data_IF_814689544644
#
_entry.id   IF_814689544644
#
_cell.length_a   1.000
_cell.length_b   1.000
_cell.length_c   1.000
_cell.angle_alpha   90.00
_cell.angle_beta   90.00
_cell.angle_gamma   90.00
#
_symmetry.space_group_name_H-M   'P 1'
#
loop_
_entity.id
_entity.type
_entity.pdbx_description
1 polymer ?
#
# COMPACT_ATOMS: atom_id res chain seq x y z
N UNK A 1 36.71 8.02 -5.63
CA UNK A 1 36.12 7.86 -4.19
C UNK A 1 34.82 7.03 -4.86
N UNK A 2 34.17 5.73 -4.73
CA UNK A 2 33.19 4.59 -4.72
C UNK A 2 31.72 5.74 -3.83
N UNK A 3 30.88 5.51 -4.90
CA UNK A 3 29.47 6.26 -5.29
C UNK A 3 28.90 5.21 -3.96
N UNK A 4 28.23 5.64 -2.67
CA UNK A 4 27.63 4.57 -1.93
C UNK A 4 26.17 3.93 -2.58
N UNK A 5 26.67 2.39 -2.33
CA UNK A 5 25.11 1.71 -2.99
C UNK A 5 23.80 2.20 -3.12
N UNK A 6 22.93 2.22 -3.46
CA UNK A 6 21.49 2.74 -3.30
C UNK A 6 21.34 1.69 -2.84
N UNK A 7 20.61 2.34 -1.07
CA UNK A 7 19.98 1.32 0.22
C UNK A 7 20.92 0.89 1.37
N UNK A 8 22.27 0.87 1.10
CA UNK A 8 22.83 0.85 2.62
C UNK A 8 22.85 2.39 2.88
N UNK A 9 23.37 2.21 4.37
CA UNK A 9 23.43 3.47 5.43
C UNK A 9 24.28 4.35 4.87
N UNK A 10 25.62 4.22 4.35
CA UNK A 10 26.26 5.09 3.30
C UNK A 10 25.29 5.76 2.39
N UNK A 11 24.98 5.62 1.83
CA UNK A 11 23.67 5.94 0.55
C UNK A 11 22.97 6.86 1.05
N UNK A 12 22.35 6.31 2.36
CA UNK A 12 21.07 7.43 3.13
C UNK A 12 21.99 8.33 4.18
N UNK A 13 22.90 8.37 4.56
CA UNK A 13 23.74 9.73 5.13
C UNK A 13 23.82 10.64 4.11
N UNK A 14 23.65 10.40 2.98
CA UNK A 14 24.66 11.52 2.52
C UNK A 14 23.71 13.22 1.94
N UNK A 15 22.16 12.81 2.73
CA UNK A 15 21.18 13.69 2.79
C UNK A 15 20.86 13.85 4.50
N UNK A 16 20.73 14.78 5.12
CA UNK A 16 20.26 14.87 5.92
C UNK A 16 19.33 15.89 5.90
N UNK A 17 18.32 15.98 6.21
CA UNK A 17 17.08 16.79 6.37
C UNK A 17 16.37 17.36 8.14
N UNK A 18 16.25 18.75 7.89
CA UNK A 18 15.87 19.27 8.96
C UNK A 18 14.71 19.10 9.47
N UNK A 19 14.38 18.63 10.96
CA UNK A 19 12.93 17.85 11.55
C UNK A 19 12.12 19.33 10.85
N UNK A 20 10.89 19.15 10.71
CA UNK A 20 9.70 19.96 10.80
C UNK A 20 8.85 19.35 11.95
N UNK A 21 8.48 20.54 12.76
CA UNK A 21 7.19 20.17 13.53
C UNK A 21 7.61 19.10 14.68
N UNK A 22 9.19 19.07 15.31
CA UNK A 22 9.21 17.65 16.08
C UNK A 22 8.18 16.96 16.92
N UNK A 23 7.70 17.98 17.73
CA UNK A 23 6.42 18.01 18.74
C UNK A 23 5.25 17.75 17.97
N UNK A 24 4.70 17.79 16.51
CA UNK A 24 3.52 17.13 15.69
C UNK A 24 3.20 15.68 15.99
N UNK A 25 2.50 15.37 16.54
CA UNK A 25 2.11 13.60 16.71
C UNK A 25 1.55 13.20 15.27
N UNK A 26 2.41 12.52 14.41
CA UNK A 26 2.05 12.22 13.42
C UNK A 26 1.54 10.65 13.50
N UNK A 27 0.84 10.08 12.74
CA UNK A 27 0.23 9.01 12.38
C UNK A 27 0.86 8.40 10.87
N UNK A 28 1.91 7.90 10.88
CA UNK A 28 2.18 7.81 9.37
C UNK A 28 1.26 6.09 8.51
N UNK A 29 0.49 7.16 7.85
CA UNK A 29 -0.51 6.28 6.78
C UNK A 29 -0.03 4.86 6.28
N UNK A 30 0.95 4.75 6.23
CA UNK A 30 1.92 3.70 4.66
C UNK A 30 2.75 3.64 5.15
N UNK A 31 3.13 2.29 5.77
CA UNK A 31 4.49 2.16 5.25
C UNK A 31 4.73 0.69 5.24
N UNK A 32 5.64 -0.01 5.05
CA UNK A 32 5.63 -1.81 4.41
C UNK A 32 6.98 -2.11 5.35
N UNK A 33 6.61 -3.81 5.46
CA UNK A 33 7.53 -4.29 6.40
C UNK A 33 8.49 -5.70 5.61
N UNK A 34 9.70 -6.12 5.52
CA UNK A 34 9.96 -7.28 5.31
C UNK A 34 10.89 -7.84 6.38
N UNK A 35 11.11 -9.56 6.40
CA UNK A 35 11.48 -10.11 7.35
C UNK A 35 13.12 -10.06 6.58
N UNK A 36 14.00 -10.12 7.42
CA UNK A 36 15.27 -10.10 7.39
C UNK A 36 15.54 -11.29 6.43
N UNK A 37 16.58 -11.08 5.40
CA UNK A 37 16.69 -12.39 4.55
C UNK A 37 15.90 -12.41 2.93
N UNK A 38 15.13 -11.24 2.84
CA UNK A 38 14.43 -11.05 2.03
C UNK A 38 14.91 -9.99 0.71
N UNK A 39 14.51 -9.66 -0.38
CA UNK A 39 15.15 -8.76 -1.24
C UNK A 39 15.18 -7.22 -0.92
N UNK A 40 14.47 -7.21 0.01
CA UNK A 40 14.29 -5.30 0.11
C UNK A 40 13.84 -5.49 1.57
N UNK A 41 14.65 -5.95 2.95
CA UNK A 41 14.77 -6.07 4.39
C UNK A 41 14.19 -4.64 4.74
N UNK A 42 12.99 -4.47 5.27
CA UNK A 42 12.75 -3.25 6.53
C UNK A 42 12.13 -3.88 7.77
N UNK A 43 12.56 -4.01 8.84
CA UNK A 43 12.24 -4.94 10.36
C UNK A 43 11.61 -3.78 10.77
N UNK A 44 11.30 -4.11 12.09
CA UNK A 44 10.67 -3.71 13.04
C UNK A 44 11.44 -2.76 13.84
N UNK A 45 13.21 -3.53 14.21
CA UNK A 45 14.09 -2.66 14.24
C UNK A 45 14.26 -1.00 13.59
N UNK A 46 14.17 -1.48 12.30
CA UNK A 46 14.42 -0.56 10.90
C UNK A 46 12.98 0.39 11.35
N UNK A 47 12.04 0.01 11.44
CA UNK A 47 10.52 1.10 11.70
C UNK A 47 10.83 1.61 13.05
N UNK A 48 11.28 1.21 13.97
CA UNK A 48 11.61 2.00 15.43
C UNK A 48 12.74 3.32 15.07
N UNK A 49 13.92 2.95 14.60
CA UNK A 49 14.73 3.70 14.49
C UNK A 49 14.43 4.87 13.43
N UNK A 50 13.77 4.93 12.84
CA UNK A 50 12.89 5.76 11.40
C UNK A 50 12.10 6.86 12.12
N UNK A 51 11.11 5.51 13.15
CA UNK A 51 10.48 6.54 13.98
C UNK A 51 10.80 7.38 15.25
N UNK A 52 11.91 7.46 15.46
CA UNK A 52 12.49 7.91 16.68
C UNK A 52 13.93 8.73 15.56
N UNK A 53 13.70 9.06 14.49
CA UNK A 53 14.87 9.70 14.06
C UNK A 53 14.62 11.40 14.11
N UNK A 54 13.47 11.79 14.57
CA UNK A 54 13.28 13.10 15.13
C UNK A 54 11.56 13.21 15.29
N UNK A 55 11.45 13.45 14.24
CA UNK A 55 9.38 13.22 13.70
C UNK A 55 8.75 12.28 14.91
N UNK A 56 7.81 13.16 15.89
CA UNK A 56 6.61 12.16 16.58
C UNK A 56 6.04 11.67 15.91
N UNK A 57 6.19 10.26 15.18
CA UNK A 57 5.36 8.91 14.30
C UNK A 57 4.74 8.83 15.77
N UNK A 58 3.46 8.95 16.06
CA UNK A 58 3.32 7.88 17.45
C UNK A 58 2.53 6.75 16.84
N UNK A 59 2.40 6.35 15.72
CA UNK A 59 1.50 5.07 14.73
C UNK A 59 1.61 4.88 13.95
N UNK A 60 1.67 3.59 12.86
CA UNK A 60 1.89 3.72 11.57
C UNK A 60 1.00 2.38 10.97
N UNK A 61 0.29 2.47 9.93
CA UNK A 61 -0.62 1.71 9.29
C UNK A 61 0.56 1.10 8.41
N UNK A 62 0.35 -0.47 8.39
CA UNK A 62 1.31 -1.73 7.34
C UNK A 62 -0.13 -1.93 6.04
N UNK A 63 0.95 -1.31 4.66
CA UNK A 63 0.17 -1.74 3.87
C UNK A 63 0.70 -2.98 3.04
N UNK A 64 -0.01 -4.38 2.74
CA UNK A 64 0.77 -5.24 2.10
C UNK A 64 1.75 -4.89 0.90
N UNK A 65 2.03 -6.11 1.15
CA UNK A 65 3.69 -6.02 0.13
C UNK A 65 4.13 -7.17 -0.56
N UNK A 66 3.18 -8.64 -0.12
CA UNK A 66 3.75 -9.71 -0.16
C UNK A 66 4.73 -10.44 0.63
N UNK A 67 4.64 -9.97 1.66
CA UNK A 67 5.92 -10.42 2.74
C UNK A 67 5.46 -11.21 3.51
N UNK A 68 6.68 -12.49 3.96
CA UNK A 68 5.99 -13.52 4.42
C UNK A 68 4.70 -14.32 4.02
N UNK A 69 4.35 -14.26 2.99
CA UNK A 69 3.27 -15.49 2.34
C UNK A 69 3.61 -16.68 2.84
N UNK A 70 2.57 -17.41 3.33
CA UNK A 70 2.81 -18.58 3.24
C UNK A 70 2.50 -19.40 2.34
N UNK A 71 3.97 -19.37 1.67
CA UNK A 71 4.46 -20.91 0.13
C UNK A 71 3.48 -22.08 -0.08
N UNK A 72 3.62 -22.51 0.93
CA UNK A 72 2.88 -24.08 1.13
C UNK A 72 1.23 -24.13 1.95
N UNK A 73 0.85 -22.88 1.91
CA UNK A 73 -0.65 -22.95 2.09
C UNK A 73 -1.07 -22.65 0.67
N UNK A 74 -2.65 -23.63 0.22
CA UNK A 74 -3.29 -22.96 -0.83
C UNK A 74 -3.10 -21.56 -1.09
N UNK A 75 -3.49 -21.13 -2.37
CA UNK A 75 -3.34 -19.94 -3.25
C UNK A 75 -3.59 -18.42 -2.09
N UNK A 76 -5.05 -18.84 -2.65
CA UNK A 76 -6.16 -18.16 -1.76
C UNK A 76 -5.67 -17.75 -0.45
N UNK A 77 -4.58 -18.45 0.62
CA UNK A 77 -4.61 -18.58 1.92
C UNK A 77 -3.07 -17.86 2.20
N UNK A 78 -2.64 -17.49 1.38
CA UNK A 78 -0.94 -16.92 1.48
C UNK A 78 -0.63 -16.31 2.23
N UNK A 79 -1.54 -14.76 1.26
CA UNK A 79 -1.75 -13.66 2.19
C UNK A 79 -1.70 -13.46 3.89
N UNK A 80 -2.34 -14.71 4.12
CA UNK A 80 -2.28 -14.63 5.75
C UNK A 80 -1.50 -14.83 6.40
N UNK A 81 -0.41 -15.53 5.52
CA UNK A 81 0.87 -15.39 6.38
C UNK A 81 1.60 -14.38 6.81
N UNK A 82 1.48 -13.27 5.92
CA UNK A 82 1.72 -11.62 5.64
C UNK A 82 1.08 -11.38 6.86
N UNK A 83 -0.08 -11.34 6.90
CA UNK A 83 -1.10 -10.77 8.38
C UNK A 83 -0.48 -11.40 9.24
N UNK A 84 -0.44 -12.68 9.37
CA UNK A 84 -0.21 -13.02 11.20
C UNK A 84 1.22 -12.21 11.42
N UNK A 85 2.43 -12.66 10.11
CA UNK A 85 3.51 -11.82 10.65
C UNK A 85 3.67 -10.91 11.13
N UNK A 86 2.71 -9.64 10.57
CA UNK A 86 2.98 -8.49 10.83
C UNK A 86 1.76 -8.20 11.93
N UNK A 87 1.03 -8.63 12.67
CA UNK A 87 -0.04 -8.71 13.79
C UNK A 87 1.46 -9.59 15.04
N UNK A 88 2.23 -10.80 14.54
CA UNK A 88 3.55 -10.93 15.82
C UNK A 88 4.49 -9.47 15.52
N UNK A 89 4.51 -9.08 14.97
CA UNK A 89 5.50 -8.01 14.70
C UNK A 89 4.97 -6.74 15.77
N UNK A 90 3.93 -6.69 15.91
CA UNK A 90 3.09 -5.22 16.42
C UNK A 90 2.94 -5.86 17.94
N UNK A 91 2.45 -7.07 18.40
CA UNK A 91 2.11 -7.45 19.53
C UNK A 91 3.46 -8.39 20.19
N UNK A 92 4.65 -8.34 19.81
CA UNK A 92 6.24 -9.01 20.62
C UNK A 92 6.41 -7.43 20.40
N UNK A 93 6.25 -6.23 20.22
CA UNK A 93 6.62 -5.32 20.28
C UNK A 93 6.29 -4.56 21.89
N UNK A 94 7.92 -3.65 22.46
CA UNK A 94 7.72 -3.30 23.66
C UNK A 94 7.29 -2.40 23.78
N UNK A 95 7.04 -0.91 22.69
CA UNK A 95 6.17 -0.52 21.93
C UNK A 95 5.68 -0.32 20.76
N UNK A 96 4.66 -0.76 20.47
CA UNK A 96 3.75 -0.82 19.60
C UNK A 96 3.85 0.08 18.64
N UNK A 97 4.06 -0.01 17.13
CA UNK A 97 3.96 1.24 16.26
C UNK A 97 2.54 0.93 15.41
N UNK A 98 2.57 -0.64 15.00
CA UNK A 98 1.79 -0.19 14.29
C UNK A 98 0.19 -0.82 15.04
N UNK A 99 -0.15 0.15 14.18
CA UNK A 99 -1.80 0.57 15.06
C UNK A 99 -3.47 -0.06 13.74
N UNK A 100 -2.67 -0.91 12.99
CA UNK A 100 -3.45 -1.08 11.78
C UNK A 100 -2.69 -1.94 10.60
N UNK A 101 -3.47 -3.09 10.02
CA UNK A 101 -3.11 -4.02 8.48
C UNK A 101 -3.87 -3.44 8.00
N UNK A 102 -3.56 -3.30 6.74
CA UNK A 102 -4.33 -3.34 5.32
C UNK A 102 -3.83 -4.31 4.83
N UNK A 103 -4.75 -5.48 3.98
CA UNK A 103 -4.15 -6.68 3.79
C UNK A 103 -4.19 -7.31 2.35
N UNK A 104 -3.90 -8.14 1.74
CA UNK A 104 -4.09 -8.53 0.41
C UNK A 104 -5.51 -9.68 0.66
N UNK A 105 -6.46 -9.66 0.16
CA UNK A 105 -7.33 -10.74 -0.65
C UNK A 105 -7.79 -10.35 -2.02
N UNK A 106 -7.94 -11.51 -2.68
CA UNK A 106 -8.39 -11.44 -3.73
C UNK A 106 -10.34 -11.26 -3.59
N UNK A 107 -10.72 -9.96 -3.82
CA UNK A 107 -11.85 -9.83 -3.50
C UNK A 107 -13.15 -10.06 -4.40
N UNK A 108 -12.68 -10.90 -5.83
CA UNK A 108 -13.49 -11.57 -6.63
C UNK A 108 -14.42 -12.65 -6.34
N UNK A 109 -13.60 -13.27 -5.57
CA UNK A 109 -13.49 -14.61 -4.73
C UNK A 109 -15.28 -14.62 -4.19
N UNK A 110 -15.73 -15.77 -4.44
CA UNK A 110 -16.83 -15.85 -3.91
C UNK A 110 -16.86 -16.28 -2.30
N UNK A 111 -15.76 -17.15 -1.90
CA UNK A 111 -15.50 -16.79 -0.67
C UNK A 111 -14.80 -15.98 0.10
N UNK A 112 -15.14 -14.42 -0.17
CA UNK A 112 -14.17 -13.28 0.16
C UNK A 112 -14.53 -13.25 1.66
N UNK A 113 -15.85 -13.46 2.26
CA UNK A 113 -15.96 -13.29 3.65
C UNK A 113 -15.22 -13.83 4.33
N UNK A 114 -15.23 -15.32 4.23
CA UNK A 114 -14.42 -16.01 4.51
C UNK A 114 -13.26 -15.46 4.94
N UNK A 115 -12.66 -15.12 4.01
CA UNK A 115 -11.12 -14.72 3.90
C UNK A 115 -11.19 -13.79 4.43
N UNK A 116 -12.00 -12.65 4.46
CA UNK A 116 -11.64 -11.08 5.53
C UNK A 116 -12.03 -11.86 7.32
N UNK A 117 -12.91 -12.82 7.38
CA UNK A 117 -12.54 -13.26 8.69
C UNK A 117 -11.50 -14.10 9.24
N UNK A 118 -10.62 -15.05 8.22
CA UNK A 118 -9.52 -15.32 8.21
C UNK A 118 -8.39 -14.23 8.57
N UNK A 119 -8.37 -13.03 8.14
CA UNK A 119 -7.14 -11.80 8.22
C UNK A 119 -8.19 -11.35 10.01
N UNK A 120 -9.42 -10.99 9.60
CA UNK A 120 -9.68 -10.43 11.05
C UNK A 120 -8.84 -11.46 12.32
N UNK A 121 -8.98 -12.55 12.44
CA UNK A 121 -9.26 -13.66 13.80
C UNK A 121 -7.02 -13.66 13.49
N UNK A 122 -6.49 -13.71 12.15
CA UNK A 122 -4.65 -13.54 12.51
C UNK A 122 -4.49 -12.21 12.56
N UNK A 123 -4.64 -10.95 12.23
CA UNK A 123 -4.86 -10.03 12.66
C UNK A 123 -4.88 -9.59 14.10
N UNK A 124 -5.50 -9.96 15.21
CA UNK A 124 -6.24 -10.29 16.38
C UNK A 124 -6.43 -8.36 16.61
N UNK A 125 -7.40 -8.21 15.62
CA UNK A 125 -8.03 -6.53 15.88
C UNK A 125 -7.12 -5.50 15.36
N UNK A 126 -6.32 -5.89 14.08
CA UNK A 126 -5.28 -4.85 13.73
C UNK A 126 -6.03 -4.49 12.32
N UNK A 127 -6.65 -5.64 11.41
CA UNK A 127 -7.14 -5.64 10.51
C UNK A 127 -8.07 -4.11 10.22
N UNK A 128 -7.37 -3.54 8.97
CA UNK A 128 -8.12 -1.79 8.38
C UNK A 128 -8.72 -1.96 7.02
N UNK A 129 -8.38 -2.73 6.44
CA UNK A 129 -8.49 -2.73 5.00
C UNK A 129 -7.93 -4.37 4.20
N UNK A 130 -8.39 -3.77 2.68
CA UNK A 130 -7.89 -4.92 1.30
C UNK A 130 -7.13 -3.52 0.79
N UNK A 131 -5.80 -3.73 -0.05
CA UNK A 131 -5.34 -3.21 -0.69
C UNK A 131 -4.65 -4.37 -2.32
N UNK A 132 -4.93 -3.57 -3.32
CA UNK A 132 -4.83 -4.64 -4.35
C UNK A 132 -3.71 -3.01 -5.19
N UNK A 133 -2.55 -4.07 -5.52
CA UNK A 133 -1.65 -3.28 -6.31
C UNK A 133 -1.96 -3.56 -8.16
N UNK A 134 -3.26 -2.51 -8.34
CA UNK A 134 -3.51 -2.58 -9.95
C UNK A 134 -2.88 -1.58 -10.63
N UNK A 135 -1.73 -1.27 -10.60
CA UNK A 135 -0.90 -0.38 -11.20
C UNK A 135 -0.86 -1.69 -12.42
N UNK A 136 -0.79 -0.89 -14.03
CA UNK A 136 -0.15 -1.42 -15.20
C UNK A 136 0.49 -0.21 -15.90
N UNK A 137 1.53 -0.44 -15.94
CA UNK A 137 2.43 0.27 -17.27
C UNK A 137 1.96 0.27 -18.45
N UNK A 138 1.61 1.43 -19.23
CA UNK A 138 1.90 1.38 -20.68
C UNK A 138 3.25 0.72 -21.13
N UNK A 139 3.91 1.45 -20.55
CA UNK A 139 5.77 1.16 -21.10
C UNK A 139 6.57 0.06 -20.15
N UNK A 140 6.26 -0.70 -19.81
CA UNK A 140 6.54 -1.47 -18.85
C UNK A 140 8.48 -2.09 -18.73
N UNK A 141 9.35 -1.93 -20.26
CA UNK A 141 10.33 -1.21 -20.27
C UNK A 141 10.92 -0.02 -19.85
N UNK A 142 10.13 0.83 -19.44
CA UNK A 142 10.91 1.98 -18.84
C UNK A 142 10.33 2.29 -16.96
N UNK A 143 10.07 0.77 -17.03
CA UNK A 143 9.08 1.05 -15.25
C UNK A 143 10.15 0.39 -14.51
N UNK A 144 11.06 0.53 -13.25
CA UNK A 144 11.07 -0.32 -12.06
C UNK A 144 10.04 -1.68 -11.96
N UNK A 145 8.99 -1.08 -11.52
CA UNK A 145 7.76 -1.84 -10.72
C UNK A 145 6.81 -2.34 -12.06
N UNK A 146 7.07 -2.51 -12.93
CA UNK A 146 5.97 -2.23 -14.23
C UNK A 146 4.55 -2.59 -14.24
N UNK A 147 3.72 -3.08 -13.36
CA UNK A 147 2.65 -3.52 -12.57
C UNK A 147 1.91 -4.37 -13.35
N UNK A 148 1.63 -5.80 -12.95
CA UNK A 148 1.02 -6.78 -14.09
C UNK A 148 -0.50 -6.60 -14.10
N UNK A 149 -1.37 -6.09 -13.05
CA UNK A 149 -2.59 -6.23 -13.36
C UNK A 149 -3.42 -6.55 -14.55
N UNK A 150 -4.21 -7.15 -14.58
CA UNK A 150 -5.35 -7.17 -15.59
C UNK A 150 -5.95 -6.30 -16.13
N UNK A 151 -6.21 -5.88 -17.36
CA UNK A 151 -6.63 -4.40 -17.55
C UNK A 151 -8.33 -5.04 -17.70
N UNK A 152 -9.07 -3.82 -17.17
CA UNK A 152 -10.62 -3.58 -16.80
C UNK A 152 -10.77 -4.71 -15.43
N UNK A 153 -9.69 -4.76 -14.25
CA UNK A 153 -10.43 -5.49 -13.45
C UNK A 153 -11.30 -4.35 -12.33
N UNK A 154 -10.91 -3.01 -12.37
CA UNK A 154 -12.28 -2.12 -11.66
C UNK A 154 -13.07 -1.98 -12.10
N UNK A 155 -13.90 -2.72 -13.39
CA UNK A 155 -14.80 -2.68 -14.32
C UNK A 155 -15.70 -4.02 -13.71
N UNK A 156 -14.77 -5.19 -13.47
CA UNK A 156 -15.16 -6.49 -12.56
C UNK A 156 -16.16 -6.34 -11.88
N UNK A 157 -17.80 -7.18 -12.31
CA UNK A 157 -18.67 -6.85 -11.34
C UNK A 157 -18.49 -7.95 -10.12
N UNK A 158 -17.66 -8.76 -9.96
CA UNK A 158 -17.31 -9.51 -8.75
C UNK A 158 -16.44 -8.86 -7.71
N UNK A 159 -15.31 -8.21 -8.58
CA UNK A 159 -14.55 -7.24 -7.63
C UNK A 159 -15.31 -5.90 -7.49
N UNK A 160 -15.95 -5.20 -8.05
CA UNK A 160 -16.94 -4.53 -7.57
C UNK A 160 -18.03 -4.43 -6.62
N UNK A 161 -18.50 -5.79 -6.56
CA UNK A 161 -19.34 -6.66 -4.85
C UNK A 161 -18.37 -6.77 -3.86
N UNK A 162 -16.75 -7.30 -4.09
CA UNK A 162 -15.74 -7.22 -3.35
C UNK A 162 -15.88 -6.09 -2.43
N UNK A 163 -14.92 -5.22 -3.59
CA UNK A 163 -15.07 -3.50 -2.47
C UNK A 163 -16.44 -3.48 -1.86
N UNK A 164 -17.58 -3.09 -2.53
CA UNK A 164 -18.92 -2.79 -1.93
C UNK A 164 -18.85 -3.58 -0.54
N UNK A 165 -18.45 -4.88 0.08
CA UNK A 165 -18.37 -5.87 0.86
C UNK A 165 -17.34 -5.23 1.83
N UNK A 166 -16.13 -4.67 1.30
CA UNK A 166 -15.49 -4.37 2.49
C UNK A 166 -16.34 -3.10 3.27
N UNK A 167 -16.98 -2.11 2.58
CA UNK A 167 -17.37 -1.16 2.98
C UNK A 167 -18.53 -1.28 3.94
N UNK A 168 -19.46 -2.23 3.67
CA UNK A 168 -20.87 -2.66 4.21
C UNK A 168 -20.03 -3.33 5.98
N UNK A 169 -18.72 -4.05 5.74
CA UNK A 169 -18.12 -3.89 6.71
C UNK A 169 -17.51 -3.59 7.75
N UNK A 170 -17.48 -2.50 7.04
CA UNK A 170 -16.40 -1.17 7.88
C UNK A 170 -15.22 -1.11 7.70
N UNK A 171 -14.83 -1.67 6.99
CA UNK A 171 -13.15 -1.50 6.48
C UNK A 171 -13.19 -0.64 4.86
N UNK A 172 -11.88 -0.14 5.15
CA UNK A 172 -11.81 0.25 3.74
C UNK A 172 -11.12 -0.01 2.83
N UNK A 173 -11.04 0.42 1.36
CA UNK A 173 -10.46 -0.13 0.37
C UNK A 173 -8.98 0.48 -0.22
N UNK A 174 -7.75 0.39 -0.62
CA UNK A 174 -6.39 0.90 -0.60
C UNK A 174 -6.17 0.58 -2.21
N UNK A 175 -5.63 1.47 -2.76
CA UNK A 175 -5.29 1.16 -4.19
C UNK A 175 -3.80 2.15 -4.87
N UNK A 176 -3.21 1.26 -4.86
CA UNK A 176 -1.77 1.51 -5.62
C UNK A 176 -1.14 1.49 -7.68
N UNK A 177 -2.26 2.27 -8.19
CA UNK A 177 -1.82 2.79 -9.56
C UNK A 177 -0.92 3.88 -9.94
N UNK A 178 -1.00 3.47 -11.47
CA UNK A 178 -0.56 4.95 -12.27
C UNK A 178 -1.99 5.89 -12.74
N UNK A 179 -0.69 7.20 -13.05
CA UNK A 179 -1.87 8.13 -12.92
C UNK A 179 -3.28 8.34 -14.17
N UNK A 180 -2.40 7.64 -14.78
CA UNK A 180 -3.54 7.34 -16.41
C UNK A 180 -4.58 6.31 -16.01
N UNK A 181 -4.71 5.95 -15.18
CA UNK A 181 -5.76 4.50 -14.17
C UNK A 181 -6.25 5.66 -13.30
N UNK A 182 -6.59 6.66 -12.87
CA UNK A 182 -7.24 7.31 -11.92
C UNK A 182 -8.41 7.58 -12.63
N UNK A 183 -9.00 7.40 -13.85
CA UNK A 183 -10.35 7.31 -14.13
C UNK A 183 -10.72 5.76 -14.05
N UNK A 184 -10.13 4.99 -13.81
CA UNK A 184 -10.82 3.53 -13.72
C UNK A 184 -10.60 3.43 -11.68
N UNK A 185 -9.96 4.19 -10.94
CA UNK A 185 -10.28 4.16 -9.83
C UNK A 185 -11.57 4.75 -9.21
N UNK A 186 -11.58 6.21 -9.94
CA UNK A 186 -12.98 7.44 -9.52
C UNK A 186 -14.09 6.40 -10.65
N UNK A 187 -14.39 5.46 -11.11
CA UNK A 187 -15.80 4.93 -11.66
C UNK A 187 -15.92 3.63 -10.75
N UNK A 188 -14.50 3.02 -9.96
CA UNK A 188 -14.85 2.18 -8.97
C UNK A 188 -15.50 2.81 -7.23
N UNK A 189 -14.68 3.85 -7.42
CA UNK A 189 -15.21 4.56 -6.57
C UNK A 189 -17.14 4.94 -6.42
N UNK A 190 -17.58 5.38 -7.71
CA UNK A 190 -18.50 5.68 -7.82
C UNK A 190 -19.41 4.34 -7.96
N UNK A 191 -19.12 3.19 -8.60
CA UNK A 191 -19.37 2.17 -8.46
C UNK A 191 -19.79 1.26 -7.14
N UNK A 192 -19.21 1.70 -5.89
CA UNK A 192 -18.87 1.36 -4.35
C UNK A 192 -18.92 2.84 -3.60
N UNK A 193 -19.77 3.71 -3.59
CA UNK A 193 -20.44 4.83 -2.76
C UNK A 193 -20.35 4.54 -1.29
N UNK A 194 -20.70 3.21 -0.59
CA UNK A 194 -20.55 3.22 1.02
C UNK A 194 -19.34 2.38 1.09
N UNK A 195 -18.12 2.26 0.54
CA UNK A 195 -16.54 2.16 0.89
C UNK A 195 -15.99 3.31 1.21
N UNK A 196 -15.45 3.44 1.82
CA UNK A 196 -14.39 4.48 1.75
C UNK A 196 -12.99 4.01 1.20
N UNK A 197 -12.56 4.60 -0.08
CA UNK A 197 -11.50 4.24 -0.81
C UNK A 197 -10.40 5.21 -0.31
N UNK A 198 -8.80 4.46 -0.31
CA UNK A 198 -8.02 5.17 0.06
C UNK A 198 -7.08 5.46 -1.55
N UNK A 199 -6.22 6.71 -2.15
CA UNK A 199 -5.98 6.20 -3.57
C UNK A 199 -4.27 6.51 -2.62
N UNK A 200 -3.25 5.61 -3.13
CA UNK A 200 -1.57 5.57 -2.68
C UNK A 200 -1.02 6.72 -3.68
N UNK A 201 -0.25 7.10 -3.28
CA UNK A 201 0.75 8.29 -3.68
C UNK A 201 0.49 8.76 -4.69
N UNK A 202 -1.19 9.65 -4.49
CA UNK A 202 -1.47 10.62 -4.88
C UNK A 202 -2.12 9.85 -6.82
N UNK A 203 -1.85 8.28 -6.71
CA UNK A 203 -2.22 7.84 -8.28
C UNK A 203 -0.94 8.08 -8.93
N UNK A 204 -0.07 7.91 -8.32
CA UNK A 204 1.52 7.98 -9.14
C UNK A 204 1.64 8.30 -10.24
N UNK A 205 1.81 9.92 -10.31
CA UNK A 205 2.06 10.02 -11.62
C UNK A 205 3.75 10.16 -11.94
N UNK A 206 3.42 9.72 -13.59
CA UNK A 206 4.63 9.11 -13.73
C UNK A 206 6.13 10.44 -14.60
N UNK A 207 6.82 10.47 -14.52
CA UNK A 207 7.56 11.38 -15.36
C UNK A 207 9.37 10.74 -15.52
N UNK A 208 9.46 10.12 -15.88
CA UNK A 208 10.53 8.80 -16.52
C UNK A 208 10.07 8.45 -17.34
N UNK A 209 11.00 7.72 -18.40
CA UNK A 209 11.13 7.41 -19.75
C UNK A 209 9.88 7.89 -20.91
N UNK A 210 9.11 7.73 -21.50
CA UNK A 210 8.47 7.87 -22.77
C UNK A 210 7.82 9.46 -22.20
N UNK A 211 7.50 9.24 -20.49
CA UNK A 211 6.34 10.73 -19.63
C UNK A 211 7.10 11.96 -19.69
N UNK A 212 8.60 11.74 -20.11
CA UNK A 212 9.61 12.57 -18.97
C UNK A 212 9.71 13.84 -19.71
N UNK A 213 9.55 13.96 -21.19
CA UNK A 213 8.80 15.62 -21.37
C UNK A 213 7.07 15.95 -21.45
N UNK A 214 6.45 15.00 -20.89
CA UNK A 214 5.30 15.43 -20.52
C UNK A 214 4.69 15.74 -19.35
N UNK A 215 5.58 16.17 -18.74
CA UNK A 215 5.58 16.66 -17.33
C UNK A 215 4.15 17.67 -16.84
N UNK A 216 4.28 18.53 -17.67
CA UNK A 216 2.70 19.82 -17.60
C UNK A 216 1.73 19.25 -17.58
N UNK A 217 1.61 18.35 -18.73
CA UNK A 217 0.62 18.02 -19.83
C UNK A 217 -0.36 16.69 -18.40
N UNK A 218 0.87 16.01 -18.11
CA UNK A 218 0.76 14.90 -16.90
C UNK A 218 -0.20 15.73 -15.48
N UNK A 219 0.46 16.46 -15.37
CA UNK A 219 0.13 17.38 -14.32
C UNK A 219 -1.21 18.01 -14.37
N UNK A 220 -1.21 18.79 -15.28
CA UNK A 220 -2.94 19.15 -15.98
C UNK A 220 -3.68 18.35 -15.87
N UNK A 221 -4.25 17.09 -16.64
CA UNK A 221 -4.76 16.49 -16.08
C UNK A 221 -5.52 15.47 -14.90
N UNK A 222 -3.98 14.80 -14.36
CA UNK A 222 -3.68 14.49 -12.75
C UNK A 222 -4.42 15.38 -11.96
N UNK A 223 -4.60 16.89 -12.17
CA UNK A 223 -5.35 17.57 -11.41
C UNK A 223 -6.84 17.24 -11.48
N UNK A 224 -6.80 17.57 -12.51
CA UNK A 224 -8.52 17.20 -13.00
C UNK A 224 -9.24 15.70 -12.71
N UNK A 225 -8.43 15.07 -12.54
CA UNK A 225 -8.92 13.00 -12.12
C UNK A 225 -8.61 13.67 -10.46
N UNK A 226 -7.48 13.81 -9.84
CA UNK A 226 -7.53 14.30 -8.19
C UNK A 226 -9.30 14.65 -8.34
N UNK A 227 -9.20 16.12 -9.16
CA UNK A 227 -10.49 17.26 -8.36
C UNK A 227 -11.68 16.14 -8.59
N UNK A 228 -12.12 15.24 -9.61
CA UNK A 228 -13.23 14.57 -9.69
C UNK A 228 -12.92 13.17 -8.82
N UNK A 229 -12.09 12.75 -8.58
CA UNK A 229 -11.76 11.29 -7.26
C UNK A 229 -12.48 12.19 -5.75
N UNK A 230 -12.19 13.51 -5.60
CA UNK A 230 -12.23 14.01 -3.91
C UNK A 230 -13.67 14.26 -4.06
N UNK A 231 -14.80 14.18 -5.60
CA UNK A 231 -16.17 14.68 -4.89
C UNK A 231 -17.17 13.37 -4.44
#
# INVERSE_FOLDING_TARGET
>A
MTHPTPGTQEWLDQVVEDIIEPDLPILDPHHHMWPQGQGLPYTRDDLHRDADAGHNIVKTIFMECGSAYNRDAPEHLRSLGETTYIADQAFSDPNPLIAGIISSIDLRRDDRDELIDAHLAASRGLFRGVRDALARASHPEAMMIPGTCPENLYLDPSFRRGVARLGERGFTYDSWHYHHQNHEFLELARATPGTTMVLDHFGTPVGVGPYASQREEIFAQWKKDIAEIAK
#
